data_IF_237329924674
#
_entry.id   IF_237329924674
#
_cell.length_a   1.000
_cell.length_b   1.000
_cell.length_c   1.000
_cell.angle_alpha   90.00
_cell.angle_beta   90.00
_cell.angle_gamma   90.00
#
_symmetry.space_group_name_H-M   'P 1'
#
loop_
_entity.id
_entity.type
_entity.pdbx_description
1 polymer ?
#
# COMPACT_ATOMS: atom_id res chain seq x y z
N UNK A 1 6.87 -21.49 -9.74
CA UNK A 1 8.15 -20.74 -10.81
C UNK A 1 6.57 -19.76 -11.57
N UNK A 2 6.37 -18.95 -11.77
CA UNK A 2 6.19 -17.89 -12.49
C UNK A 2 7.06 -16.73 -12.43
N UNK A 3 7.89 -16.93 -13.16
CA UNK A 3 9.25 -15.92 -13.21
C UNK A 3 8.98 -14.96 -13.96
N UNK A 4 8.77 -13.39 -14.02
CA UNK A 4 9.71 -12.49 -14.80
C UNK A 4 8.42 -12.57 -16.64
N UNK A 5 7.70 -11.89 -16.34
CA UNK A 5 7.19 -11.39 -17.61
C UNK A 5 6.81 -9.55 -17.13
N UNK A 6 8.18 -8.91 -17.09
CA UNK A 6 7.94 -7.42 -17.22
C UNK A 6 7.47 -6.93 -18.71
N UNK A 7 6.11 -6.45 -18.46
CA UNK A 7 6.31 -5.52 -19.77
C UNK A 7 6.14 -4.55 -19.86
N UNK A 8 7.44 -4.27 -19.81
CA UNK A 8 7.56 -2.54 -20.31
C UNK A 8 6.93 -1.58 -18.65
N UNK A 9 7.01 -1.66 -17.18
CA UNK A 9 7.28 -0.79 -16.35
C UNK A 9 4.97 -0.77 -16.30
N UNK A 10 4.82 -1.63 -16.97
CA UNK A 10 2.87 -1.71 -16.96
C UNK A 10 3.02 -2.54 -15.16
N UNK A 11 2.24 -1.55 -13.78
CA UNK A 11 1.49 -2.47 -13.13
C UNK A 11 0.83 -3.72 -13.60
N UNK A 12 0.93 -4.83 -13.56
CA UNK A 12 0.45 -5.99 -13.63
C UNK A 12 -0.97 -6.41 -13.53
N UNK A 13 -0.97 -5.68 -12.33
CA UNK A 13 -2.57 -6.03 -11.57
C UNK A 13 -3.43 -4.59 -11.25
N UNK A 14 -4.16 -4.55 -12.20
CA UNK A 14 -5.34 -3.25 -11.96
C UNK A 14 -5.75 -3.49 -10.81
N UNK A 15 -5.96 -2.74 -10.34
CA UNK A 15 -6.69 -3.03 -8.75
C UNK A 15 -7.82 -1.52 -8.35
N UNK A 16 -8.64 -1.70 -8.90
CA UNK A 16 -9.62 -0.52 -8.64
C UNK A 16 -9.66 -0.17 -7.33
N UNK A 17 -9.56 1.09 -6.11
CA UNK A 17 -9.75 1.37 -4.84
C UNK A 17 -11.16 1.57 -4.71
N UNK A 18 -12.15 1.31 -3.79
CA UNK A 18 -13.33 2.63 -3.81
C UNK A 18 -12.88 3.14 -2.56
N UNK A 19 -13.63 4.29 -2.87
CA UNK A 19 -12.86 5.57 -1.52
C UNK A 19 -14.34 6.31 -1.90
N UNK A 20 -14.10 6.78 -0.54
CA UNK A 20 -15.79 7.74 0.08
C UNK A 20 -15.51 9.42 -1.09
N UNK A 21 -16.35 9.69 -1.45
CA UNK A 21 -16.32 10.93 -2.37
C UNK A 21 -15.23 12.34 -1.35
N UNK A 22 -15.64 12.62 -0.27
CA UNK A 22 -14.38 13.04 0.38
C UNK A 22 -13.02 12.91 0.13
N UNK A 23 -12.63 11.62 0.49
CA UNK A 23 -11.45 10.76 0.43
C UNK A 23 -10.78 11.31 -1.22
N UNK A 24 -11.64 10.71 -2.30
CA UNK A 24 -11.28 10.92 -3.54
C UNK A 24 -11.17 12.49 -3.80
N UNK A 25 -11.90 13.21 -3.72
CA UNK A 25 -11.48 14.60 -3.39
C UNK A 25 -10.70 15.23 -3.08
N UNK A 26 -10.10 14.68 -1.91
CA UNK A 26 -8.33 15.00 -1.18
C UNK A 26 -7.49 14.68 -1.95
N UNK A 27 -7.87 13.08 -2.69
CA UNK A 27 -6.82 12.41 -3.51
C UNK A 27 -6.45 13.52 -4.71
N UNK A 28 -7.62 13.86 -5.59
CA UNK A 28 -7.80 14.44 -6.52
C UNK A 28 -7.25 16.17 -6.34
N UNK A 29 -7.51 16.53 -5.63
CA UNK A 29 -6.59 17.61 -4.68
C UNK A 29 -5.22 17.98 -4.95
N UNK A 30 -4.76 16.63 -4.03
CA UNK A 30 -3.12 17.08 -3.89
C UNK A 30 -2.71 16.16 -5.29
N UNK A 31 -3.00 15.18 -5.64
CA UNK A 31 -2.77 14.88 -7.70
C UNK A 31 -2.56 16.21 -8.38
N UNK A 32 -3.75 17.07 -8.33
CA UNK A 32 -3.32 18.66 -9.31
C UNK A 32 -2.22 18.68 -9.04
N UNK A 33 -2.13 19.25 -7.52
CA UNK A 33 -0.95 20.00 -7.08
C UNK A 33 0.31 19.02 -7.01
N UNK A 34 0.41 18.43 -7.42
CA UNK A 34 1.89 17.00 -7.42
C UNK A 34 1.66 16.80 -8.67
N UNK A 35 1.27 17.56 -10.16
CA UNK A 35 0.57 17.15 -10.84
C UNK A 35 1.25 15.24 -11.76
N UNK A 36 0.19 14.71 -10.82
CA UNK A 36 0.49 13.02 -11.05
C UNK A 36 -1.25 12.68 -11.35
N UNK A 37 -1.40 11.40 -11.70
CA UNK A 37 -2.69 11.19 -11.61
C UNK A 37 -3.13 10.76 -10.77
N UNK A 38 -4.27 10.60 -10.46
CA UNK A 38 -5.50 10.18 -9.06
C UNK A 38 -4.40 9.07 -9.04
N UNK A 39 -4.64 7.59 -9.69
CA UNK A 39 -4.59 6.80 -9.44
C UNK A 39 -3.41 6.28 -8.99
N UNK A 40 -2.07 7.16 -9.72
CA UNK A 40 -0.81 6.81 -9.45
C UNK A 40 -0.26 7.40 -8.33
N UNK A 41 -1.10 8.55 -7.88
CA UNK A 41 -1.09 8.95 -6.22
C UNK A 41 -1.40 7.87 -4.97
N UNK A 42 -2.47 7.47 -5.69
CA UNK A 42 -3.23 6.40 -4.76
C UNK A 42 -2.00 4.96 -4.63
N UNK A 43 -1.64 4.49 -5.38
CA UNK A 43 -0.42 3.57 -5.19
C UNK A 43 0.84 3.96 -5.20
N UNK A 44 1.22 5.26 -5.21
CA UNK A 44 2.01 5.50 -4.23
C UNK A 44 1.73 5.36 -2.76
N UNK A 45 0.61 6.10 -2.34
CA UNK A 45 0.19 6.39 -1.06
C UNK A 45 0.27 5.08 -0.30
N UNK A 46 -0.20 3.68 -0.89
CA UNK A 46 -0.56 2.41 -0.28
C UNK A 46 1.18 1.80 -0.21
N UNK A 47 1.94 1.82 -0.98
CA UNK A 47 3.41 1.29 -1.19
C UNK A 47 4.31 2.50 0.15
N UNK A 48 3.92 3.42 0.66
CA UNK A 48 4.34 4.26 1.31
C UNK A 48 3.99 3.75 2.61
N UNK A 49 2.40 3.55 2.56
CA UNK A 49 2.02 2.81 3.93
C UNK A 49 2.20 1.74 4.43
N UNK A 50 2.06 0.70 3.21
CA UNK A 50 3.16 -0.39 3.49
C UNK A 50 4.45 -0.79 3.75
N UNK A 51 5.09 -0.16 3.52
CA UNK A 51 6.85 0.05 4.25
C UNK A 51 6.96 1.25 5.38
N UNK A 52 5.90 1.24 6.16
CA UNK A 52 5.79 1.89 7.36
C UNK A 52 5.02 1.39 8.13
N UNK A 53 6.23 1.20 9.25
CA UNK A 53 6.09 -0.19 10.15
C UNK A 53 4.54 0.50 11.63
N UNK A 54 4.69 2.11 11.24
CA UNK A 54 3.70 2.64 12.39
C UNK A 54 2.25 2.45 12.17
N UNK A 55 2.26 2.72 10.50
CA UNK A 55 1.30 2.91 9.99
C UNK A 55 0.20 1.28 9.77
N UNK A 56 1.49 0.34 9.22
CA UNK A 56 0.85 -1.36 9.66
C UNK A 56 0.60 -1.73 11.36
N UNK A 57 1.37 -1.03 12.34
CA UNK A 57 1.34 -1.53 13.67
C UNK A 57 -0.22 -0.82 13.67
N UNK A 58 -0.53 0.07 13.97
CA UNK A 58 -1.86 0.97 13.84
C UNK A 58 -3.26 0.29 13.38
N UNK A 59 -2.96 -0.01 11.85
CA UNK A 59 -3.87 -0.91 11.52
C UNK A 59 -4.61 -1.98 11.88
N UNK A 60 -3.40 -2.93 12.14
CA UNK A 60 -3.41 -4.31 12.74
C UNK A 60 -4.02 -4.05 14.33
N UNK A 61 -3.89 -2.60 15.19
CA UNK A 61 -4.59 -2.53 16.32
C UNK A 61 -5.72 -2.54 16.09
N UNK A 62 -6.27 -1.66 15.05
CA UNK A 62 -7.67 -1.47 14.92
C UNK A 62 -8.80 -2.16 14.02
N UNK A 63 -7.99 -3.22 13.02
CA UNK A 63 -8.44 -4.51 12.16
C UNK A 63 -7.96 -5.27 12.38
N UNK A 64 -7.40 -5.86 12.97
CA UNK A 64 -7.01 -7.36 13.11
C UNK A 64 -8.10 -8.16 14.04
N UNK A 65 -8.56 -8.96 13.79
CA UNK A 65 -9.67 -10.14 14.51
C UNK A 65 -9.17 -11.04 14.76
N UNK A 66 -7.82 -11.73 14.17
CA UNK A 66 -7.50 -12.97 14.50
C UNK A 66 -5.44 -12.67 14.43
N UNK A 67 -5.11 -12.91 16.12
CA UNK A 67 -3.59 -12.87 16.63
C UNK A 67 -3.17 -13.37 16.03
N UNK A 68 -3.02 -14.63 15.31
CA UNK A 68 -1.79 -15.54 14.96
C UNK A 68 -1.62 -15.39 13.15
N UNK A 69 -2.47 -14.79 12.89
CA UNK A 69 -2.04 -13.84 11.65
C UNK A 69 -1.57 -12.31 11.52
N UNK A 70 -1.32 -11.85 12.61
CA UNK A 70 -0.29 -10.60 12.99
C UNK A 70 0.86 -10.50 12.63
N UNK A 71 0.83 -9.41 11.12
CA UNK A 71 2.33 -9.03 10.86
C UNK A 71 3.21 -8.75 11.30
N UNK A 72 4.65 -8.77 11.68
CA UNK A 72 5.75 -8.59 12.46
C UNK A 72 6.47 -7.61 11.19
N UNK A 73 6.23 -6.26 10.77
CA UNK A 73 7.28 -5.87 10.12
C UNK A 73 8.43 -5.94 10.59
N UNK A 74 9.42 -5.93 9.85
CA UNK A 74 10.88 -6.35 9.70
C UNK A 74 11.32 -5.36 8.62
N UNK A 75 12.59 -4.76 8.98
CA UNK A 75 13.65 -3.55 7.90
C UNK A 75 14.36 -4.59 7.78
N UNK A 76 14.23 -4.71 5.87
CA UNK A 76 15.56 -5.50 5.40
C UNK A 76 16.11 -4.94 4.62
N UNK A 77 17.48 -4.16 4.27
CA UNK A 77 17.61 -3.56 3.22
C UNK A 77 17.43 -2.16 2.98
N UNK A 78 16.17 -1.40 3.63
CA UNK A 78 15.64 -1.00 3.18
C UNK A 78 14.33 -0.57 3.37
N UNK A 79 13.84 -1.84 2.82
CA UNK A 79 12.46 -2.47 2.56
C UNK A 79 11.91 -3.34 3.62
N UNK A 80 10.31 -3.08 3.76
CA UNK A 80 10.04 -3.95 5.09
C UNK A 80 9.40 -5.29 4.51
N UNK A 81 9.72 -6.37 4.98
CA UNK A 81 9.41 -7.43 4.92
C UNK A 81 8.10 -7.78 6.31
N UNK A 82 7.31 -8.58 5.90
CA UNK A 82 6.38 -9.35 7.14
C UNK A 82 6.60 -10.59 7.10
N UNK A 83 6.86 -10.77 8.39
CA UNK A 83 6.67 -12.42 9.28
C UNK A 83 5.47 -12.63 9.86
N UNK A 84 5.09 -13.92 9.76
CA UNK A 84 4.24 -13.81 10.66
C UNK A 84 4.44 -14.49 12.04
N UNK A 85 3.53 -14.30 13.25
CA UNK A 85 4.06 -14.70 14.29
C UNK A 85 3.28 -16.42 14.93
N UNK A 86 4.18 -16.82 14.80
CA UNK A 86 3.79 -18.49 14.65
C UNK A 86 3.25 -18.81 15.69
#
# INVERSE_FOLDING_TARGET
>A
MIEGKGLGNKKINRVNVSLSNRTNRKLNQLATACNTKPTTLAGLFIEICLNDSQIVHKLQEEYNIYTPYKVIPVQNNGEIDYIFKG
#
